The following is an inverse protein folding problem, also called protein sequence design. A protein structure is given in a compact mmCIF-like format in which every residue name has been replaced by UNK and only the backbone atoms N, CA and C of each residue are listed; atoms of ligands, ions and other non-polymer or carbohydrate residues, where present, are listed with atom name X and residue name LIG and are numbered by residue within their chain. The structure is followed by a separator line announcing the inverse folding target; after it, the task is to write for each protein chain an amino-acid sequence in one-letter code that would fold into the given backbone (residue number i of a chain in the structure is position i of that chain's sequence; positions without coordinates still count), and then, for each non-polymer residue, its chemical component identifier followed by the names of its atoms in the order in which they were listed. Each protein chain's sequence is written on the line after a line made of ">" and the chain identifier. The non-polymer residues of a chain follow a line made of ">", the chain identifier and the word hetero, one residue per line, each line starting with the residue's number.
data_IF_427651117143
#
_entry.id   IF_427651117143
#
_cell.length_a   1.000
_cell.length_b   1.000
_cell.length_c   1.000
_cell.angle_alpha   90.00
_cell.angle_beta   90.00
_cell.angle_gamma   90.00
#
_symmetry.space_group_name_H-M   'P 1'
#
loop_
_entity.id
_entity.type
_entity.pdbx_description
1 polymer ?
#
# COMPACT_ATOMS: atom_id res chain seq x y z
N UNK A 1 5.49 -13.34 4.30
CA UNK A 1 3.76 -12.88 4.65
C UNK A 1 2.95 -13.25 3.72
N UNK A 2 2.71 -14.45 4.76
CA UNK A 2 0.99 -14.74 3.90
C UNK A 2 -0.31 -14.58 4.30
N UNK A 3 -0.24 -13.47 5.29
CA UNK A 3 -1.42 -12.93 5.78
C UNK A 3 -1.91 -11.82 5.47
N UNK A 4 -3.00 -10.99 4.87
CA UNK A 4 -3.13 -9.60 4.57
C UNK A 4 -3.06 -8.88 6.02
N UNK A 5 -2.25 -7.62 5.73
CA UNK A 5 -2.16 -6.23 6.33
C UNK A 5 -2.69 -5.33 6.50
N UNK A 6 -3.72 -5.36 8.02
CA UNK A 6 -4.42 -4.02 8.07
C UNK A 6 -4.19 -2.74 8.61
N UNK A 7 -4.13 -2.02 7.68
CA UNK A 7 -3.79 -0.52 8.40
C UNK A 7 -4.76 0.15 8.86
N UNK A 8 -4.78 0.97 10.15
CA UNK A 8 -5.65 2.31 10.11
C UNK A 8 -5.56 3.41 10.08
N UNK A 9 -5.77 4.04 9.64
CA UNK A 9 -5.34 5.07 8.96
C UNK A 9 -6.21 6.27 9.50
N UNK A 10 -5.83 7.42 9.60
CA UNK A 10 -6.76 8.98 9.64
C UNK A 10 -6.94 9.24 8.66
N UNK A 11 -8.26 9.79 7.73
CA UNK A 11 -7.67 10.37 6.62
C UNK A 11 -8.91 11.74 6.92
N UNK A 12 -8.45 12.87 6.15
CA UNK A 12 -9.79 13.79 5.75
C UNK A 12 -9.99 13.97 4.52
N UNK A 13 -10.64 14.15 4.18
CA UNK A 13 -11.56 14.24 3.14
C UNK A 13 -12.46 15.06 2.65
N UNK A 14 -12.08 16.29 3.59
CA UNK A 14 -13.59 17.04 3.46
C UNK A 14 -14.47 17.71 2.44
N UNK A 15 -13.50 17.92 0.95
CA UNK A 15 -13.40 18.11 -0.26
C UNK A 15 -13.90 17.20 -1.35
N UNK A 16 -14.26 15.79 -0.78
CA UNK A 16 -14.72 14.80 -1.44
C UNK A 16 -13.94 14.28 -3.20
N UNK A 17 -12.41 14.51 -2.38
CA UNK A 17 -11.68 14.46 -3.35
C UNK A 17 -11.30 12.76 -4.12
N UNK A 18 -11.32 12.16 -2.93
CA UNK A 18 -11.17 10.87 -3.51
C UNK A 18 -12.12 9.78 -3.99
N UNK A 19 -12.55 9.92 -4.75
CA UNK A 19 -13.32 9.58 -5.76
C UNK A 19 -12.74 8.40 -6.63
N UNK A 20 -13.78 7.62 -7.23
CA UNK A 20 -13.52 6.02 -7.52
C UNK A 20 -12.77 5.87 -9.08
N UNK A 21 -13.35 6.81 -9.60
CA UNK A 21 -12.45 6.90 -11.08
C UNK A 21 -10.61 6.88 -10.86
N UNK A 22 -10.25 7.94 -10.17
CA UNK A 22 -8.66 8.81 -10.60
C UNK A 22 -8.24 8.52 -8.90
N UNK A 23 -8.75 7.70 -7.71
CA UNK A 23 -7.82 7.43 -6.88
C UNK A 23 -6.81 5.82 -7.11
N UNK A 24 -5.79 6.28 -6.97
CA UNK A 24 -4.82 5.14 -7.16
C UNK A 24 -3.39 4.92 -6.14
N UNK A 25 -3.19 4.02 -6.14
CA UNK A 25 -2.46 3.43 -4.47
C UNK A 25 -1.21 2.70 -4.91
N UNK A 26 0.53 3.61 -4.47
CA UNK A 26 1.60 2.86 -4.94
C UNK A 26 1.98 2.42 -3.66
N UNK A 27 2.71 1.58 -3.89
CA UNK A 27 2.99 0.42 -2.39
C UNK A 27 4.38 -0.20 -2.93
N UNK A 28 4.93 1.15 -1.94
CA UNK A 28 7.18 0.87 -2.57
C UNK A 28 7.18 -0.07 -1.16
N UNK A 29 7.91 -1.44 -1.00
CA UNK A 29 8.60 -2.73 -0.13
C UNK A 29 9.66 -2.11 0.12
N UNK A 30 10.52 -1.58 0.75
CA UNK A 30 11.70 -1.84 1.25
C UNK A 30 12.47 -2.74 2.07
N UNK A 31 13.79 -3.59 2.25
CA UNK A 31 13.98 -4.20 2.96
C UNK A 31 15.47 -3.45 3.18
N UNK A 32 15.52 -3.61 4.65
CA UNK A 32 17.11 -3.54 5.35
C UNK A 32 18.09 -3.84 5.16
N UNK A 33 19.40 -3.42 4.66
CA UNK A 33 20.45 -4.14 4.23
C UNK A 33 21.17 -3.93 5.41
N UNK A 34 21.51 -4.84 6.54
CA UNK A 34 22.26 -4.49 7.84
C UNK A 34 23.58 -4.34 7.55
N UNK A 35 24.66 -4.64 6.12
CA UNK A 35 25.69 -4.63 6.23
C UNK A 35 25.85 -3.45 5.96
N UNK A 36 24.64 -2.25 5.32
CA UNK A 36 25.11 -1.13 5.11
C UNK A 36 24.19 -0.40 5.66
N UNK A 37 23.50 -0.98 6.54
CA UNK A 37 22.35 0.15 7.24
C UNK A 37 21.42 0.91 6.34
N UNK A 38 21.03 0.48 5.13
CA UNK A 38 20.36 1.09 4.17
C UNK A 38 19.21 0.26 3.73
N UNK A 39 18.41 1.10 3.22
CA UNK A 39 16.66 0.54 2.80
C UNK A 39 17.17 0.60 0.77
N UNK A 40 16.92 -0.76 0.71
CA UNK A 40 16.82 -0.91 -0.92
C UNK A 40 15.34 -1.80 -0.67
N UNK A 41 14.99 -0.58 -2.14
CA UNK A 41 13.72 -0.87 -2.28
C UNK A 41 13.50 -2.11 -3.27
N UNK A 42 12.41 -2.98 -2.96
CA UNK A 42 12.72 -4.25 -3.54
C UNK A 42 11.93 -4.73 -4.96
N UNK A 43 12.35 -4.71 -6.17
CA UNK A 43 11.65 -4.70 -7.62
C UNK A 43 10.03 -5.65 -7.56
N UNK A 44 9.23 -4.45 -7.48
CA UNK A 44 7.77 -4.95 -7.32
C UNK A 44 7.56 -5.02 -8.85
N UNK A 45 8.28 -4.89 -10.04
CA UNK A 45 8.18 -4.87 -11.50
C UNK A 45 6.90 -3.68 -12.12
N UNK A 46 6.59 -3.01 -11.54
CA UNK A 46 5.26 -2.29 -11.62
C UNK A 46 3.99 -2.62 -11.19
N UNK A 47 3.98 -4.03 -10.70
CA UNK A 47 2.57 -4.46 -10.41
C UNK A 47 1.96 -3.84 -8.81
N UNK A 48 2.44 -2.93 -8.09
CA UNK A 48 2.27 -2.22 -6.45
C UNK A 48 1.67 -0.89 -7.31
N UNK A 49 2.40 -0.41 -7.82
CA UNK A 49 2.42 1.18 -8.55
C UNK A 49 0.68 1.37 -9.39
N UNK A 50 0.34 2.44 -9.46
CA UNK A 50 -1.05 3.17 -10.01
C UNK A 50 -1.64 2.35 -9.56
N UNK A 51 -1.99 1.35 -8.73
CA UNK A 51 -3.62 0.16 -8.22
C UNK A 51 -4.40 0.81 -7.86
N UNK A 52 -5.82 0.51 -8.12
CA UNK A 52 -7.16 1.37 -7.99
C UNK A 52 -6.99 1.00 -6.27
N UNK A 53 -6.93 2.45 -4.92
CA UNK A 53 -6.80 2.76 -4.09
C UNK A 53 -7.96 1.62 -3.72
N UNK A 54 -8.88 1.50 -3.89
CA UNK A 54 -10.28 0.69 -3.84
C UNK A 54 -9.88 -0.75 -3.75
N UNK A 55 -9.10 -0.93 -4.43
CA UNK A 55 -8.54 -2.95 -4.41
C UNK A 55 -7.94 -3.41 -2.70
N UNK A 56 -7.54 -2.49 -2.27
CA UNK A 56 -6.36 -3.10 -1.52
C UNK A 56 -6.49 -1.74 -0.51
N UNK A 57 -7.57 -1.05 -0.22
CA UNK A 57 -7.67 0.43 0.41
C UNK A 57 -9.02 0.04 1.29
N UNK A 58 -9.35 1.79 1.14
CA UNK A 58 -10.88 1.69 1.61
C UNK A 58 -12.56 1.30 0.62
N UNK A 59 -13.13 1.02 1.21
CA UNK A 59 -14.28 0.54 0.31
C UNK A 59 -14.90 1.92 -0.32
N UNK A 60 -14.21 2.18 -1.73
CA UNK A 60 -15.03 3.43 -2.54
C UNK A 60 -16.72 3.22 -2.88
N UNK A 61 -17.03 4.37 -2.87
CA UNK A 61 -16.35 5.96 -2.59
C UNK A 61 -16.19 5.79 -1.61
N UNK A 62 -14.81 6.93 -0.76
CA UNK A 62 -14.53 6.93 0.38
C UNK A 62 -15.99 7.52 1.26
N UNK A 63 -16.68 7.42 1.58
CA UNK A 63 -17.94 8.33 2.03
C UNK A 63 -17.65 9.22 3.26
N UNK A 64 -16.53 8.36 3.91
CA UNK A 64 -15.66 9.46 5.22
C UNK A 64 -15.04 10.41 4.56
N UNK A 65 -15.40 11.55 5.52
CA UNK A 65 -15.24 12.87 5.29
C UNK A 65 -14.31 12.84 6.33
N UNK A 66 -14.08 12.90 7.28
CA UNK A 66 -13.01 12.63 8.21
C UNK A 66 -13.14 12.02 9.22
N UNK A 67 -12.07 11.11 9.39
CA UNK A 67 -12.10 9.52 10.62
C UNK A 67 -11.44 8.99 10.20
N UNK A 68 -11.53 7.58 10.52
CA UNK A 68 -10.49 6.32 10.67
C UNK A 68 -11.25 5.44 10.01
N UNK A 69 -10.23 4.87 8.83
CA UNK A 69 -10.33 3.93 7.63
C UNK A 69 -9.58 2.97 7.90
N UNK A 70 -10.23 1.83 7.48
CA UNK A 70 -9.31 0.35 7.65
C UNK A 70 -8.60 0.36 6.57
N UNK A 71 -7.49 -0.07 5.68
CA UNK A 71 -6.87 -0.36 4.73
C UNK A 71 -6.53 -1.97 4.37
N UNK A 72 -6.89 -2.68 3.58
CA UNK A 72 -5.99 -4.03 3.93
C UNK A 72 -5.13 -4.28 2.72
N UNK A 73 -4.39 -4.66 2.88
CA UNK A 73 -2.94 -4.93 1.63
C UNK A 73 -2.63 -6.05 2.01
N UNK A 74 -3.38 -6.93 0.67
CA UNK A 74 -3.41 -8.27 0.93
C UNK A 74 -2.57 -8.45 -0.21
N UNK A 75 -1.65 -9.10 -0.31
CA UNK A 75 -0.68 -9.49 -1.20
C UNK A 75 -0.30 -10.67 -1.87
N UNK A 76 -1.43 -11.26 -1.44
CA UNK A 76 -1.78 -13.01 -1.93
C UNK A 76 -1.66 -13.22 -3.21
N UNK A 77 -2.04 -12.44 -4.09
CA UNK A 77 -1.36 -12.26 -5.83
C UNK A 77 -0.65 -12.66 -5.99
N UNK A 78 0.33 -12.06 -5.28
CA UNK A 78 1.91 -12.06 -5.65
C UNK A 78 2.80 -12.75 -4.82
N UNK A 79 2.56 -14.26 -4.64
CA UNK A 79 3.12 -15.29 -3.66
C UNK A 79 4.57 -15.33 -4.65
N UNK A 80 4.35 -15.63 -5.96
CA UNK A 80 6.20 -15.58 -6.70
C UNK A 80 6.87 -14.63 -5.73
N UNK A 81 6.39 -13.47 -5.93
CA UNK A 81 7.28 -12.19 -5.58
C UNK A 81 7.31 -12.27 -4.16
N UNK A 82 6.58 -12.33 -3.46
CA UNK A 82 6.48 -12.90 -1.68
C UNK A 82 7.27 -13.84 -1.04
N UNK A 83 7.47 -14.71 -1.79
CA UNK A 83 9.12 -15.83 -1.86
C UNK A 83 10.21 -15.62 -1.94
N UNK A 84 10.36 -14.16 -2.77
CA UNK A 84 11.89 -13.39 -3.15
C UNK A 84 12.08 -13.19 -1.94
N UNK A 85 10.96 -12.54 -0.75
CA UNK A 85 11.42 -11.79 0.54
C UNK A 85 12.41 -12.60 1.23
N UNK A 86 13.24 -11.86 2.25
CA UNK A 86 13.54 -12.89 3.19
C UNK A 86 12.75 -13.00 4.22
N UNK A 87 13.10 -14.03 4.89
CA UNK A 87 12.49 -14.22 6.06
C UNK A 87 13.32 -13.62 7.27
N UNK A 88 12.99 -12.78 8.36
CA UNK A 88 12.85 -12.53 10.00
C UNK A 88 14.04 -10.87 9.56
N UNK A 89 13.51 -9.92 8.63
CA UNK A 89 14.26 -9.12 8.25
C UNK A 89 13.34 -7.63 7.97
N UNK A 90 13.59 -6.93 8.57
CA UNK A 90 12.62 -5.98 8.67
C UNK A 90 12.77 -5.22 7.58
N UNK A 91 11.07 -4.90 7.04
CA UNK A 91 10.92 -4.46 5.99
C UNK A 91 10.28 -2.85 6.26
N UNK A 92 10.39 -1.96 5.58
CA UNK A 92 9.77 -0.68 5.18
C UNK A 92 8.68 -0.38 4.40
N UNK A 93 7.40 -0.10 4.30
CA UNK A 93 6.24 0.30 3.46
C UNK A 93 6.01 1.31 3.29
N UNK A 94 6.23 1.74 2.20
CA UNK A 94 5.38 3.09 1.88
C UNK A 94 4.27 3.20 1.10
N UNK A 95 3.41 4.28 1.59
CA UNK A 95 2.05 3.98 0.90
C UNK A 95 1.74 5.32 0.31
N UNK A 96 1.95 5.66 -0.94
CA UNK A 96 1.29 6.66 -2.00
C UNK A 96 0.01 6.70 -2.22
N UNK A 97 -0.73 7.53 -1.78
CA UNK A 97 -2.54 7.58 -2.26
C UNK A 97 -2.23 9.02 -2.92
N UNK A 98 -3.25 8.73 -4.23
CA UNK A 98 -2.48 9.94 -5.25
C UNK A 98 -4.06 9.95 -5.86
N UNK A 99 -4.73 11.25 -6.16
CA UNK A 99 -5.69 11.05 -6.56
C UNK A 99 -5.21 12.18 -8.30
N UNK A 100 -5.95 11.34 -9.67
CA UNK A 100 -5.84 12.19 -10.98
C UNK A 100 -6.60 12.53 -11.55
N UNK A 101 -7.04 13.88 -10.84
CA UNK A 101 -8.67 14.21 -11.61
C UNK A 101 -7.59 15.24 -12.29
#
# INVERSE_FOLDING_TARGET
>A
MNMPINLKIALDNENTMFTHAFFRQTIKISELDEESSTWSEMPTYGFLNHMPACVNGPLCPVTVKSGEITMTLDLSSYKLWLLSLQNDVPYQFEIMMTDMV
#
